data_IF_965744515810
#
_entry.id   IF_965744515810
#
_cell.length_a   1.000
_cell.length_b   1.000
_cell.length_c   1.000
_cell.angle_alpha   90.00
_cell.angle_beta   90.00
_cell.angle_gamma   90.00
#
_symmetry.space_group_name_H-M   'P 1'
#
loop_
_entity.id
_entity.type
_entity.pdbx_description
1 polymer ?
#
# COMPACT_ATOMS: atom_id res chain seq x y z
N UNK A 1 -12.40 -11.58 3.62
CA UNK A 1 -11.40 -11.43 2.87
C UNK A 1 -10.94 -11.08 1.11
N UNK A 2 -12.11 -10.53 1.07
CA UNK A 2 -12.21 -9.64 -0.18
C UNK A 2 -11.29 -8.72 -0.04
N UNK A 3 -11.38 -7.50 0.59
CA UNK A 3 -10.43 -6.46 0.86
C UNK A 3 -8.90 -6.72 0.79
N UNK A 4 -8.61 -7.77 1.87
CA UNK A 4 -6.95 -8.35 2.01
C UNK A 4 -6.31 -8.73 0.44
N UNK A 5 -7.41 -9.75 -0.19
CA UNK A 5 -6.99 -9.64 -1.39
C UNK A 5 -6.94 -8.48 -2.79
N UNK A 6 -8.35 -7.61 -2.12
CA UNK A 6 -7.97 -6.24 -3.13
C UNK A 6 -6.74 -5.44 -2.74
N UNK A 7 -5.83 -5.62 -1.32
CA UNK A 7 -4.76 -5.04 -0.94
C UNK A 7 -3.79 -5.57 -1.64
N UNK A 8 -3.36 -6.89 -1.89
CA UNK A 8 -2.29 -7.33 -2.43
C UNK A 8 -2.40 -7.12 -3.56
N UNK A 9 -3.65 -7.22 -4.51
CA UNK A 9 -3.27 -6.90 -5.72
C UNK A 9 -2.98 -5.31 -6.04
N UNK A 10 -3.36 -4.59 -5.55
CA UNK A 10 -3.25 -3.03 -5.86
C UNK A 10 -1.50 -2.95 -5.18
N UNK A 11 -1.03 -3.50 -4.30
CA UNK A 11 0.49 -3.27 -3.63
C UNK A 11 1.25 -4.38 -4.63
N UNK A 12 0.95 -5.22 -5.15
CA UNK A 12 1.55 -6.01 -6.39
C UNK A 12 1.64 -5.27 -7.81
N UNK A 13 0.67 -4.62 -8.28
CA UNK A 13 0.46 -3.63 -9.50
C UNK A 13 1.24 -2.39 -9.21
N UNK A 14 1.87 -2.11 -7.79
CA UNK A 14 2.77 -1.00 -7.51
C UNK A 14 3.84 -1.62 -7.26
N UNK A 15 4.17 -2.64 -7.17
CA UNK A 15 5.72 -3.25 -7.44
C UNK A 15 5.71 -3.50 -8.75
N UNK A 16 5.13 -3.82 -9.26
CA UNK A 16 5.07 -3.91 -11.21
C UNK A 16 5.53 -2.57 -11.99
N UNK A 17 5.15 -1.59 -11.31
CA UNK A 17 4.60 -0.47 -12.13
C UNK A 17 6.14 0.31 -11.59
N UNK A 18 6.69 0.68 -10.66
CA UNK A 18 8.52 0.58 -10.41
C UNK A 18 8.68 0.16 -10.90
N UNK A 19 9.06 -1.25 -10.69
CA UNK A 19 9.88 -2.13 -11.78
C UNK A 19 10.23 -1.34 -13.49
N UNK A 20 8.85 -1.21 -13.88
CA UNK A 20 8.54 -0.71 -15.33
C UNK A 20 9.19 0.06 -15.63
N UNK A 21 8.56 1.62 -14.38
CA UNK A 21 9.60 3.15 -14.49
C UNK A 21 10.88 2.85 -14.49
N UNK A 22 11.58 1.70 -13.31
CA UNK A 22 13.48 1.77 -13.50
C UNK A 22 13.83 1.37 -14.69
N UNK A 23 13.39 0.02 -15.56
CA UNK A 23 13.64 -0.52 -16.90
C UNK A 23 13.23 0.77 -17.67
N UNK A 24 12.04 1.54 -17.66
CA UNK A 24 12.15 2.35 -18.87
C UNK A 24 13.51 4.12 -18.92
N UNK A 25 13.75 4.03 -17.36
CA UNK A 25 14.40 5.03 -16.78
C UNK A 25 16.07 4.52 -17.71
N UNK A 26 16.34 3.00 -17.13
CA UNK A 26 17.61 2.79 -17.83
C UNK A 26 17.54 2.58 -19.21
N UNK A 27 16.35 2.42 -20.32
CA UNK A 27 16.32 2.50 -21.04
C UNK A 27 16.55 3.78 -21.81
N UNK A 28 15.88 4.50 -21.59
CA UNK A 28 15.68 6.26 -21.54
C UNK A 28 17.80 6.55 -21.42
N UNK A 29 18.08 6.28 -20.90
CA UNK A 29 19.84 6.42 -20.27
C UNK A 29 20.60 5.86 -21.39
N UNK A 30 20.14 4.55 -22.24
CA UNK A 30 21.25 4.17 -23.36
C UNK A 30 20.51 4.45 -24.84
N UNK A 31 19.29 5.15 -24.76
CA UNK A 31 19.12 5.50 -25.80
C UNK A 31 19.50 6.96 -25.91
N UNK A 32 19.53 8.00 -24.80
CA UNK A 32 20.14 9.19 -24.98
C UNK A 32 21.80 8.93 -25.35
N UNK A 33 22.52 7.82 -25.11
CA UNK A 33 23.61 7.18 -25.24
C UNK A 33 23.86 6.87 -26.89
N UNK A 34 22.94 6.25 -27.43
CA UNK A 34 22.90 6.01 -28.79
C UNK A 34 22.78 6.72 -29.90
N UNK A 35 21.73 8.01 -28.91
CA UNK A 35 21.83 9.25 -30.57
C UNK A 35 20.61 9.09 -31.22
N UNK A 36 19.56 7.70 -30.66
CA UNK A 36 18.57 7.68 -31.56
C UNK A 36 17.38 8.33 -31.80
N UNK A 37 17.26 9.43 -31.66
CA UNK A 37 15.59 10.68 -31.67
C UNK A 37 14.61 9.94 -32.01
N UNK A 38 14.13 9.23 -32.58
CA UNK A 38 13.12 8.63 -32.60
C UNK A 38 12.49 7.74 -31.37
N UNK A 39 13.82 6.60 -31.41
CA UNK A 39 13.61 5.79 -30.33
C UNK A 39 13.49 6.19 -28.60
N UNK A 40 13.98 7.37 -28.54
CA UNK A 40 14.34 8.12 -27.75
C UNK A 40 12.90 9.30 -27.10
N UNK A 41 11.97 9.63 -28.25
CA UNK A 41 10.64 10.30 -28.23
C UNK A 41 9.80 9.38 -27.56
N UNK A 42 9.76 8.08 -28.28
CA UNK A 42 9.04 7.04 -27.69
C UNK A 42 8.80 6.68 -26.25
N UNK A 43 10.10 6.31 -25.90
CA UNK A 43 10.58 5.92 -24.45
C UNK A 43 9.90 6.71 -23.29
N UNK A 44 10.63 8.11 -24.29
CA UNK A 44 10.16 9.29 -22.60
C UNK A 44 8.74 9.54 -22.97
N UNK A 45 7.70 9.47 -23.88
CA UNK A 45 6.19 9.60 -23.85
C UNK A 45 5.96 8.54 -22.73
N UNK A 46 6.78 6.72 -23.09
CA UNK A 46 6.53 5.96 -21.84
C UNK A 46 6.33 6.28 -20.39
N UNK A 47 7.29 6.86 -20.29
CA UNK A 47 8.26 7.32 -18.81
C UNK A 47 7.27 7.94 -18.21
N UNK A 48 6.82 9.19 -18.95
CA UNK A 48 5.94 9.97 -18.27
C UNK A 48 4.45 9.07 -18.23
N UNK A 49 3.91 8.39 -19.14
CA UNK A 49 2.84 7.36 -18.74
C UNK A 49 2.89 6.77 -17.56
N UNK A 50 3.72 6.01 -17.44
CA UNK A 50 4.46 4.86 -16.30
C UNK A 50 4.30 6.18 -15.10
N UNK A 51 4.88 7.02 -14.67
CA UNK A 51 4.32 7.83 -14.08
C UNK A 51 3.57 8.33 -12.94
N UNK A 52 2.47 9.02 -14.53
CA UNK A 52 0.92 9.05 -14.21
C UNK A 52 0.06 7.88 -13.40
N UNK A 53 0.49 6.46 -14.19
CA UNK A 53 -0.08 5.45 -13.45
C UNK A 53 0.40 5.22 -12.39
N UNK A 54 1.67 5.12 -11.65
CA UNK A 54 2.80 5.06 -10.70
C UNK A 54 1.42 5.80 -9.51
N UNK A 55 1.62 7.45 -10.01
CA UNK A 55 0.50 8.36 -9.02
C UNK A 55 -0.77 7.92 -9.11
N UNK A 56 -1.81 7.55 -9.94
CA UNK A 56 -2.85 7.15 -9.34
C UNK A 56 -2.62 5.83 -8.55
N UNK A 57 -1.85 5.08 -8.71
CA UNK A 57 -1.98 3.61 -7.99
C UNK A 57 -1.70 3.95 -6.36
N UNK A 58 -0.87 4.98 -6.61
CA UNK A 58 -0.49 5.19 -4.67
C UNK A 58 -1.68 5.91 -4.39
N UNK A 59 -2.52 6.90 -5.33
CA UNK A 59 -3.38 7.22 -4.72
C UNK A 59 -4.69 6.60 -4.43
N UNK A 60 -5.24 5.02 -5.35
CA UNK A 60 -5.82 4.47 -4.91
C UNK A 60 -5.17 3.60 -3.03
N UNK A 61 -4.22 3.24 -3.35
CA UNK A 61 -3.39 2.92 -1.99
C UNK A 61 -4.29 3.21 -1.19
N UNK A 62 -3.34 4.78 -0.94
CA UNK A 62 -3.67 6.03 0.25
C UNK A 62 -5.27 5.83 0.58
N UNK A 63 -6.26 5.91 -0.53
CA UNK A 63 -7.60 6.26 -0.24
C UNK A 63 -8.06 4.82 0.12
N UNK A 64 -7.52 3.59 -0.19
CA UNK A 64 -8.16 2.26 0.68
C UNK A 64 -7.37 2.21 2.07
N UNK A 65 -5.86 2.68 2.41
CA UNK A 65 -5.97 2.16 3.52
C UNK A 65 -6.70 3.63 4.34
N UNK A 66 -6.86 4.64 4.02
CA UNK A 66 -7.64 6.19 4.66
C UNK A 66 -8.97 5.15 5.22
N UNK A 67 -9.42 4.80 4.04
CA UNK A 67 -10.87 4.06 4.26
C UNK A 67 -10.73 3.22 5.24
N UNK A 68 -10.02 2.49 5.02
CA UNK A 68 -9.51 1.52 6.19
C UNK A 68 -9.53 1.84 7.54
N UNK A 69 -8.65 3.13 7.76
CA UNK A 69 -8.63 3.14 9.50
C UNK A 69 -9.66 4.43 9.79
N UNK A 70 -10.23 4.99 8.65
CA UNK A 70 -11.70 5.31 9.47
C UNK A 70 -13.03 4.52 9.57
N UNK A 71 -12.56 2.84 8.79
CA UNK A 71 -13.57 2.13 9.68
C UNK A 71 -13.16 1.51 10.60
N UNK A 72 -11.79 1.09 11.14
CA UNK A 72 -11.43 0.70 12.11
C UNK A 72 -11.71 1.67 13.41
N UNK A 73 -12.33 2.32 13.98
CA UNK A 73 -12.10 2.79 15.26
C UNK A 73 -11.02 2.82 15.76
N UNK A 74 -10.37 3.30 16.17
CA UNK A 74 -8.40 3.63 17.42
C UNK A 74 -9.09 2.25 18.14
N UNK A 75 -7.97 1.20 18.21
CA UNK A 75 -7.94 -0.04 19.05
C UNK A 75 -6.67 0.36 20.01
N UNK A 76 -7.68 1.31 21.10
CA UNK A 76 -7.18 2.38 21.96
C UNK A 76 -8.28 2.06 23.38
N UNK A 77 -8.78 0.69 22.92
CA UNK A 77 -9.53 -0.12 24.46
C UNK A 77 -8.11 -0.68 24.87
N UNK A 78 -7.95 -0.27 26.27
CA UNK A 78 -6.74 -0.46 26.69
C UNK A 78 -7.25 -2.79 26.83
N UNK A 79 -5.99 -3.14 26.70
CA UNK A 79 -6.63 -4.55 27.32
C UNK A 79 -7.21 -4.54 28.95
N UNK A 80 -8.49 -4.96 28.76
CA UNK A 80 -9.26 -5.15 29.82
C UNK A 80 -8.19 -6.28 30.38
N UNK A 81 -7.41 -6.20 31.46
CA UNK A 81 -6.80 -6.90 32.36
C UNK A 81 -6.87 -8.12 32.60
N UNK A 82 -6.64 -9.84 32.21
CA UNK A 82 -7.43 -10.61 33.08
C UNK A 82 -6.99 -10.93 34.38
N UNK A 83 -6.52 -9.86 35.30
CA UNK A 83 -6.24 -9.81 36.32
C UNK A 83 -7.79 -9.23 36.86
N UNK A 84 -8.45 -8.22 36.28
CA UNK A 84 -10.02 -7.33 36.66
C UNK A 84 -11.03 -8.66 36.54
N UNK A 85 -10.86 -9.64 35.48
CA UNK A 85 -12.10 -10.97 35.51
C UNK A 85 -11.42 -12.13 36.62
N UNK A 86 -10.37 -11.77 37.51
CA UNK A 86 -9.93 -12.73 38.53
C UNK A 86 -10.05 -12.37 39.60
N UNK A 87 -10.15 -10.71 39.97
CA UNK A 87 -10.35 -10.09 40.97
C UNK A 87 -12.18 -9.89 40.99
N UNK A 88 -12.82 -9.63 40.43
CA UNK A 88 -14.54 -10.27 39.90
C UNK A 88 -14.88 -11.24 40.36
N UNK A 89 -14.07 -12.38 39.96
CA UNK A 89 -14.51 -14.16 40.22
C UNK A 89 -14.09 -14.31 41.62
N UNK A 90 -13.11 -13.88 42.17
CA UNK A 90 -12.62 -14.03 43.67
C UNK A 90 -13.69 -13.35 44.51
N UNK A 91 -14.32 -12.22 44.42
CA UNK A 91 -15.23 -11.41 45.24
C UNK A 91 -16.28 -12.51 45.19
N UNK A 92 -17.22 -12.86 44.02
CA UNK A 92 -18.16 -13.48 43.87
C UNK A 92 -18.22 -14.93 44.93
N UNK A 93 -17.15 -15.29 45.22
CA UNK A 93 -16.84 -16.61 46.13
C UNK A 93 -16.88 -16.86 47.20
N UNK A 94 -16.36 -15.56 48.10
CA UNK A 94 -16.13 -14.54 49.19
C UNK A 94 -17.96 -15.10 50.14
N UNK A 95 -18.74 -14.04 49.04
CA UNK A 95 -19.94 -13.86 49.58
C UNK A 95 -21.49 -14.62 49.90
N UNK A 96 -21.11 -16.34 49.87
CA UNK A 96 -21.87 -17.32 49.70
C UNK A 96 -21.21 -18.36 50.87
#
# INVERSE_FOLDING_TARGET
MFLHRLLQILLGLFALLIVTVAVLSGACSLLDATGDAGAARITRGCALGSILLLGIDVLLLVGVMGWRLLESPPTNAPPVSTNDEKELRADRATDG
#
